data_IF_603192626318
#
_entry.id   IF_603192626318
#
_cell.length_a   1.000
_cell.length_b   1.000
_cell.length_c   1.000
_cell.angle_alpha   90.00
_cell.angle_beta   90.00
_cell.angle_gamma   90.00
#
_symmetry.space_group_name_H-M   'P 1'
#
loop_
_entity.id
_entity.type
_entity.pdbx_description
1 polymer ?
#
# COMPACT_ATOMS: atom_id res chain seq x y z
N UNK A 1 -11.98 -8.40 -1.65
CA UNK A 1 -10.96 -7.95 -0.96
C UNK A 1 -11.44 -6.39 -0.90
N UNK A 2 -11.04 -5.60 0.34
CA UNK A 2 -11.16 -4.09 -0.03
C UNK A 2 -9.41 -3.38 -0.58
N UNK A 3 -9.18 -2.39 0.15
CA UNK A 3 -8.07 -1.45 -0.32
C UNK A 3 -7.91 -0.85 1.22
N UNK A 4 -6.83 -0.81 1.73
CA UNK A 4 -6.38 0.05 2.86
C UNK A 4 -5.04 1.07 2.25
N UNK A 5 -4.91 2.07 3.27
CA UNK A 5 -3.82 3.16 2.57
C UNK A 5 -3.77 3.69 3.74
N UNK A 6 -2.38 3.41 4.72
CA UNK A 6 -1.58 3.80 5.59
C UNK A 6 -0.89 4.23 5.57
N UNK A 7 -1.12 5.92 5.93
CA UNK A 7 -0.38 7.37 5.89
C UNK A 7 0.89 7.68 6.59
N UNK A 8 1.25 6.98 7.18
CA UNK A 8 2.42 6.84 8.26
C UNK A 8 2.47 8.51 8.44
N UNK A 9 1.93 9.42 9.54
CA UNK A 9 1.58 10.70 9.10
C UNK A 9 2.77 11.27 10.62
N UNK A 10 3.33 10.14 11.13
CA UNK A 10 4.48 10.90 12.38
C UNK A 10 5.83 9.95 11.41
N UNK A 11 5.78 9.74 10.27
CA UNK A 11 6.80 9.39 9.55
C UNK A 11 7.48 7.82 11.22
N UNK A 12 6.82 6.81 11.40
CA UNK A 12 7.35 6.19 12.18
C UNK A 12 8.27 5.36 11.13
N UNK A 13 9.42 4.68 11.88
CA UNK A 13 9.87 3.80 11.18
C UNK A 13 9.38 2.07 10.81
N UNK A 14 8.86 1.78 12.02
CA UNK A 14 8.17 0.84 11.93
C UNK A 14 6.48 0.75 11.58
N UNK A 15 6.20 1.13 10.56
CA UNK A 15 4.82 1.31 9.73
C UNK A 15 3.94 0.47 10.24
N UNK A 16 4.55 -0.73 10.20
CA UNK A 16 3.64 -2.18 10.40
C UNK A 16 4.60 -2.94 11.18
N UNK A 17 3.77 -4.08 12.43
CA UNK A 17 4.32 -4.85 13.07
C UNK A 17 4.56 -6.10 12.22
N UNK A 18 5.05 -7.06 13.07
CA UNK A 18 5.67 -8.90 12.29
C UNK A 18 4.10 -9.36 11.80
N UNK A 19 4.77 -10.12 10.81
CA UNK A 19 3.39 -11.00 10.20
C UNK A 19 2.51 -10.23 9.34
N UNK A 20 2.97 -9.09 9.24
CA UNK A 20 1.91 -7.97 8.37
C UNK A 20 1.29 -8.69 7.09
N UNK A 21 0.01 -9.12 6.53
CA UNK A 21 -0.75 -9.31 5.57
C UNK A 21 -0.22 -11.05 5.61
N UNK A 22 -0.38 -11.67 7.04
CA UNK A 22 -0.95 -13.42 6.93
C UNK A 22 -2.13 -13.23 6.76
N UNK A 23 -2.23 -14.19 6.02
CA UNK A 23 -3.28 -14.46 5.61
C UNK A 23 -3.91 -13.71 4.60
N UNK A 24 -3.57 -13.05 4.38
CA UNK A 24 -4.39 -12.13 3.02
C UNK A 24 -4.92 -12.61 1.73
N UNK A 25 -5.93 -12.79 1.97
CA UNK A 25 -6.53 -13.52 0.55
C UNK A 25 -6.73 -12.75 -0.63
N UNK A 26 -7.32 -11.56 -0.33
CA UNK A 26 -7.46 -10.95 -1.69
C UNK A 26 -7.44 -9.04 -0.83
N UNK A 27 -7.63 -8.10 -1.93
CA UNK A 27 -7.42 -6.35 -1.96
C UNK A 27 -5.75 -6.30 -2.12
N UNK A 28 -6.08 -4.88 -1.47
CA UNK A 28 -4.40 -4.25 -1.62
C UNK A 28 -4.35 -3.17 -0.59
N UNK A 29 -3.11 -3.17 -0.02
CA UNK A 29 -2.71 -2.06 0.87
C UNK A 29 -1.69 -1.55 0.85
N UNK A 30 -1.62 -0.18 0.56
CA UNK A 30 -1.35 0.91 0.07
C UNK A 30 -0.32 1.26 1.08
N UNK A 31 1.36 1.46 1.77
CA UNK A 31 2.09 2.09 2.49
C UNK A 31 3.17 3.21 2.22
N UNK A 32 2.19 4.28 3.02
CA UNK A 32 3.44 5.55 2.77
C UNK A 32 4.61 5.11 3.43
N UNK A 33 5.67 5.00 2.54
CA UNK A 33 6.84 4.59 3.18
C UNK A 33 7.02 2.94 2.40
N UNK A 34 8.42 2.55 3.13
CA UNK A 34 8.70 1.08 2.93
C UNK A 34 8.63 0.27 4.21
N UNK A 35 8.70 -0.98 4.10
CA UNK A 35 8.68 -1.80 5.35
C UNK A 35 9.74 -3.46 4.63
N UNK A 36 10.47 -3.79 5.58
CA UNK A 36 11.19 -4.86 5.44
C UNK A 36 10.63 -6.16 5.53
N UNK A 37 11.10 -6.82 3.99
CA UNK A 37 10.41 -8.02 3.25
C UNK A 37 10.17 -9.46 4.67
N UNK A 38 10.70 -8.98 5.90
CA UNK A 38 10.71 -9.94 6.89
C UNK A 38 9.39 -9.79 7.46
N UNK A 39 9.24 -8.50 7.74
CA UNK A 39 7.84 -8.53 8.70
C UNK A 39 6.90 -8.36 8.00
N UNK A 40 6.52 -8.95 6.67
CA UNK A 40 5.60 -9.76 5.87
C UNK A 40 5.27 -10.92 6.18
N UNK A 41 3.60 -11.39 5.78
CA UNK A 41 3.48 -12.86 5.67
C UNK A 41 3.80 -13.26 4.37
N UNK A 42 4.27 -14.54 4.39
CA UNK A 42 5.43 -15.55 3.39
C UNK A 42 3.93 -14.92 2.18
N UNK A 43 3.26 -15.00 2.21
CA UNK A 43 1.73 -15.13 0.86
C UNK A 43 1.78 -13.75 0.36
N UNK A 44 2.48 -12.28 1.27
CA UNK A 44 2.33 -11.00 0.64
C UNK A 44 3.65 -10.82 -0.44
N UNK A 45 3.04 -9.75 -1.12
CA UNK A 45 4.21 -9.83 -1.92
C UNK A 45 3.98 -7.90 -1.89
N UNK A 46 5.44 -7.73 -1.59
CA UNK A 46 5.47 -6.17 -1.75
C UNK A 46 5.91 -5.53 -3.26
N UNK A 47 5.47 -4.55 -3.72
CA UNK A 47 6.06 -4.12 -5.26
C UNK A 47 5.97 -2.33 -4.82
N UNK A 48 6.57 -1.92 -5.89
CA UNK A 48 6.45 -0.42 -6.13
C UNK A 48 4.91 -0.26 -7.00
N UNK A 49 4.78 1.24 -6.67
CA UNK A 49 3.32 1.45 -6.72
C UNK A 49 3.07 1.85 -8.53
N UNK A 50 2.04 1.57 -9.06
CA UNK A 50 2.21 2.15 -10.47
C UNK A 50 1.19 3.52 -10.92
N UNK A 51 1.16 3.77 -12.17
CA UNK A 51 0.61 5.31 -12.27
C UNK A 51 -0.89 4.79 -12.07
N UNK A 52 -1.50 4.09 -11.80
CA UNK A 52 -2.85 3.35 -12.16
C UNK A 52 -2.78 3.46 -10.04
N UNK A 53 -2.31 2.71 -9.57
CA UNK A 53 -2.13 3.00 -7.70
C UNK A 53 -1.57 4.40 -7.44
N UNK A 54 -0.69 5.21 -7.88
CA UNK A 54 -0.76 6.53 -7.30
C UNK A 54 -1.77 7.53 -7.79
N UNK A 55 -2.49 7.23 -8.62
CA UNK A 55 -3.97 8.33 -8.93
C UNK A 55 -5.11 7.72 -7.99
N UNK A 56 -5.41 6.27 -7.77
CA UNK A 56 -5.96 5.53 -6.33
C UNK A 56 -5.84 6.35 -5.13
N UNK A 57 -4.38 6.52 -5.08
CA UNK A 57 -3.95 6.83 -3.67
C UNK A 57 -4.09 8.51 -3.30
N UNK A 58 -4.09 9.16 -4.83
CA UNK A 58 -4.11 10.82 -4.86
C UNK A 58 -5.94 11.04 -4.64
N UNK A 59 -6.07 10.03 -5.65
CA UNK A 59 -7.66 10.46 -5.15
C UNK A 59 -8.81 10.04 -3.66
N UNK A 60 -8.16 9.66 -2.59
CA UNK A 60 -8.52 9.16 -1.24
C UNK A 60 -7.35 9.54 -0.30
N UNK A 61 -6.36 9.70 -0.90
CA UNK A 61 -5.70 10.95 0.40
C UNK A 61 -6.08 12.54 -0.23
N UNK A 62 -6.87 13.12 -1.21
CA UNK A 62 -7.17 14.16 -1.46
C UNK A 62 -8.47 14.00 -0.40
N UNK A 63 -9.15 13.41 -0.29
CA UNK A 63 -10.57 13.24 0.18
C UNK A 63 -10.82 12.86 1.35
N UNK A 64 -9.57 12.21 2.08
CA UNK A 64 -8.81 12.18 3.81
C UNK A 64 -8.66 13.80 4.49
N UNK A 65 -7.69 14.27 3.71
CA UNK A 65 -7.27 15.79 3.56
C UNK A 65 -8.82 16.70 3.70
N UNK A 66 -9.02 16.34 3.27
CA UNK A 66 -11.01 17.32 3.30
C UNK A 66 -11.26 16.99 4.06
N UNK A 67 -11.66 15.62 4.95
CA UNK A 67 -12.27 15.34 6.23
C UNK A 67 -11.46 15.60 7.21
N UNK A 68 -10.12 15.88 7.30
CA UNK A 68 -9.50 15.70 8.79
C UNK A 68 -8.32 16.90 8.45
N UNK A 69 -8.64 17.64 7.93
CA UNK A 69 -7.97 18.86 7.68
C UNK A 69 -6.03 18.84 7.41
N UNK A 70 -5.92 18.35 6.58
CA UNK A 70 -4.80 17.73 6.51
C UNK A 70 -3.54 18.27 5.11
N UNK A 71 -2.42 18.17 5.13
CA UNK A 71 -1.63 19.14 4.05
C UNK A 71 -1.69 17.82 3.09
N UNK A 72 -2.31 18.12 1.87
CA UNK A 72 -2.34 16.75 0.89
C UNK A 72 -0.95 16.36 0.13
N UNK A 73 -0.36 17.82 -0.20
CA UNK A 73 1.15 18.02 -0.70
C UNK A 73 2.18 16.99 0.15
N UNK A 74 2.15 17.23 1.52
CA UNK A 74 2.92 16.90 2.48
C UNK A 74 2.88 15.24 2.32
N UNK A 75 1.03 15.34 2.48
CA UNK A 75 1.45 13.15 2.48
C UNK A 75 2.00 12.64 1.31
N UNK A 76 1.40 13.32 -0.13
CA UNK A 76 1.69 12.79 -1.14
C UNK A 76 3.27 12.74 -1.70
N UNK A 77 4.13 14.21 -1.06
CA UNK A 77 5.74 13.93 -1.28
C UNK A 77 6.09 12.74 -0.92
N UNK A 78 5.62 11.75 -0.39
CA UNK A 78 6.79 10.20 -0.38
C UNK A 78 6.85 8.91 -0.70
N UNK A 79 7.65 8.18 -1.00
CA UNK A 79 6.87 7.14 -1.67
C UNK A 79 6.20 6.53 -0.81
N UNK A 80 5.48 5.38 -1.57
CA UNK A 80 4.43 4.01 -1.72
C UNK A 80 5.11 3.04 -2.07
N UNK A 81 4.54 1.84 -1.18
CA UNK A 81 4.52 0.33 -2.06
C UNK A 81 3.64 0.16 -1.75
N UNK A 82 2.96 -1.09 -2.62
CA UNK A 82 1.70 -1.83 -2.34
C UNK A 82 2.30 -3.25 -2.08
N UNK A 83 1.24 -3.43 -1.08
CA UNK A 83 1.43 -4.83 -0.20
C UNK A 83 -0.03 -5.59 -0.84
N UNK A 84 0.02 -6.80 -1.50
CA UNK A 84 -0.94 -7.79 -2.39
C UNK A 84 -0.88 -9.01 -1.70
N UNK A 85 -1.73 -9.89 -1.94
CA UNK A 85 -1.76 -11.27 -1.52
C UNK A 85 -0.88 -12.08 -2.95
N UNK A 86 -0.01 -13.00 -3.05
CA UNK A 86 0.88 -13.87 -4.02
C UNK A 86 -0.86 -14.09 -4.89
N UNK A 87 -1.16 -13.34 -5.60
CA UNK A 87 -2.03 -14.23 -7.01
C UNK A 87 -2.34 -15.61 -6.89
N UNK A 88 -3.42 -16.15 -7.50
CA UNK A 88 -3.57 -17.15 -8.24
C UNK A 88 -2.54 -17.46 -9.47
N UNK A 89 -2.64 -16.40 -10.20
CA UNK A 89 -1.83 -16.49 -11.96
C UNK A 89 -0.04 -15.59 -11.47
N UNK A 90 0.45 -15.93 -11.67
CA UNK A 90 2.11 -14.83 -11.82
C UNK A 90 2.14 -14.82 -13.18
N UNK A 91 1.50 -15.10 -14.20
CA UNK A 91 1.65 -14.97 -15.73
C UNK A 91 0.31 -14.45 -16.83
N UNK A 92 0.06 -13.55 -15.76
CA UNK A 92 -1.59 -13.40 -16.66
C UNK A 92 -1.47 -12.40 -17.47
N UNK A 93 -0.34 -12.04 -18.00
CA UNK A 93 0.25 -11.05 -19.30
C UNK A 93 0.80 -12.15 -20.48
N UNK A 94 0.95 -13.14 -19.77
CA UNK A 94 1.24 -14.31 -21.37
C UNK A 94 0.95 -14.92 -21.85
N UNK A 95 -0.76 -14.42 -21.76
CA UNK A 95 -1.84 -15.29 -22.50
C UNK A 95 -2.74 -14.06 -22.77
N UNK A 96 -2.24 -12.97 -23.64
CA UNK A 96 -3.38 -11.89 -24.20
C UNK A 96 -3.26 -11.94 -25.80
#
# INVERSE_FOLDING_TARGET
>A
GGCMIVLNLKNDENIVGEYCGTGMHGGVIYLRGDVEDYKLGKEVIKEKIDDKDYAFIQKYVENFCQYFDYDFQKIMNHSFVKLHPIGKRPYGNMYA
#
